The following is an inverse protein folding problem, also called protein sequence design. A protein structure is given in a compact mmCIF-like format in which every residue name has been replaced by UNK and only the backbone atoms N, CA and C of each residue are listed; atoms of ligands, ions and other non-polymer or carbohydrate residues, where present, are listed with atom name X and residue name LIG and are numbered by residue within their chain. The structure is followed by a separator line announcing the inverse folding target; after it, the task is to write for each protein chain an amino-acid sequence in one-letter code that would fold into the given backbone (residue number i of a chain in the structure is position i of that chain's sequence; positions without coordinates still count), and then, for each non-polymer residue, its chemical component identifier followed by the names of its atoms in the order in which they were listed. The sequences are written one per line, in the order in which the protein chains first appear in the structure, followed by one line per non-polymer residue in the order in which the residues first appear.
data_IF_483691037677
#
_entry.id   IF_483691037677
#
_cell.length_a   1.000
_cell.length_b   1.000
_cell.length_c   1.000
_cell.angle_alpha   90.00
_cell.angle_beta   90.00
_cell.angle_gamma   90.00
#
_symmetry.space_group_name_H-M   'P 1'
#
loop_
_entity.id
_entity.type
_entity.pdbx_description
1 polymer ?
#
# COMPACT_ATOMS: atom_id res chain seq x y z
N UNK A 1 17.34 8.08 0.48
CA UNK A 1 15.92 7.96 0.72
C UNK A 1 15.01 5.85 0.10
N UNK A 2 14.43 5.65 1.25
CA UNK A 2 14.35 4.25 0.92
C UNK A 2 12.89 4.25 0.69
N UNK A 3 12.13 3.44 -0.08
CA UNK A 3 10.87 3.10 -0.86
C UNK A 3 10.97 1.40 -0.86
N UNK A 4 9.51 1.03 0.07
CA UNK A 4 8.92 0.18 -0.42
C UNK A 4 7.61 0.32 -1.14
N UNK A 5 8.15 -0.53 -1.73
CA UNK A 5 6.96 -0.38 -3.04
C UNK A 5 6.05 -1.65 -3.13
N UNK A 6 4.69 -1.75 -2.94
CA UNK A 6 3.66 -2.69 -3.32
C UNK A 6 3.17 -2.79 -4.37
N UNK A 7 3.57 -3.92 -5.01
CA UNK A 7 2.60 -4.17 -6.19
C UNK A 7 2.00 -5.01 -6.62
N UNK A 8 0.75 -5.13 -6.05
CA UNK A 8 -0.10 -6.07 -6.41
C UNK A 8 -0.21 -6.25 -7.64
N UNK A 9 -0.29 -7.92 -7.72
CA UNK A 9 -0.77 -8.44 -8.94
C UNK A 9 -1.64 -8.33 -10.34
N UNK A 10 -2.38 -8.09 -9.69
CA UNK A 10 -4.09 -6.89 -10.55
C UNK A 10 -3.12 -5.81 -11.26
N UNK A 11 -2.37 -5.22 -10.67
CA UNK A 11 -2.10 -3.81 -11.10
C UNK A 11 -1.68 -3.64 -12.80
N UNK A 12 -2.17 -2.77 -12.84
CA UNK A 12 -1.79 -2.38 -14.55
C UNK A 12 -0.69 -1.31 -14.06
N UNK A 13 -0.51 -0.59 -13.21
CA UNK A 13 0.84 0.41 -12.97
C UNK A 13 1.85 -0.01 -13.79
N UNK A 14 2.57 1.18 -14.74
CA UNK A 14 3.97 1.32 -15.31
C UNK A 14 5.31 1.73 -14.15
N UNK A 15 5.21 0.64 -12.81
CA UNK A 15 6.14 1.10 -11.42
C UNK A 15 7.83 1.32 -12.10
N UNK A 16 8.21 0.62 -13.32
CA UNK A 16 9.61 1.07 -13.73
C UNK A 16 9.80 2.14 -13.81
N UNK A 17 9.04 2.70 -15.13
CA UNK A 17 9.06 4.01 -15.57
C UNK A 17 8.76 5.30 -14.31
N UNK A 18 7.65 4.93 -13.39
CA UNK A 18 7.69 5.96 -11.96
C UNK A 18 8.68 5.82 -11.29
N UNK A 19 9.63 4.82 -11.04
CA UNK A 19 10.34 4.65 -10.27
C UNK A 19 11.89 5.27 -11.24
N UNK A 20 11.94 5.34 -12.29
CA UNK A 20 13.08 5.76 -13.54
C UNK A 20 13.10 7.43 -13.22
N UNK A 21 11.91 7.80 -13.25
CA UNK A 21 11.41 9.23 -13.02
C UNK A 21 11.79 9.80 -11.72
N UNK A 22 11.63 8.99 -10.50
CA UNK A 22 11.77 9.73 -9.21
C UNK A 22 13.26 9.57 -9.28
N UNK A 23 14.01 8.37 -9.80
CA UNK A 23 15.70 8.33 -9.41
C UNK A 23 16.19 9.61 -9.68
N UNK A 24 15.46 10.18 -11.09
CA UNK A 24 16.35 11.55 -11.98
C UNK A 24 16.16 12.50 -10.60
N UNK A 25 15.42 12.39 -9.93
CA UNK A 25 15.16 13.55 -8.58
C UNK A 25 16.25 13.42 -7.32
N UNK A 26 16.32 12.22 -7.01
CA UNK A 26 16.78 12.09 -5.65
C UNK A 26 18.37 10.85 -5.45
N UNK A 27 19.32 11.79 -5.95
CA UNK A 27 20.79 11.11 -6.13
C UNK A 27 21.00 9.52 -4.95
N UNK A 28 19.86 9.24 -4.30
CA UNK A 28 20.55 7.88 -3.14
C UNK A 28 18.47 7.65 -3.33
N UNK A 29 18.53 7.08 -4.18
CA UNK A 29 17.21 5.75 -4.19
C UNK A 29 17.36 4.44 -3.95
N UNK A 30 16.72 4.24 -3.32
CA UNK A 30 17.00 2.83 -2.24
C UNK A 30 15.09 2.34 -2.72
N UNK A 31 14.88 1.25 -3.32
CA UNK A 31 13.90 0.70 -4.39
C UNK A 31 13.83 -0.58 -3.40
N UNK A 32 12.67 -1.33 -2.82
CA UNK A 32 12.53 -2.52 -2.76
C UNK A 32 11.04 -2.72 -2.87
N UNK A 33 11.37 -3.79 -3.53
CA UNK A 33 9.50 -4.16 -4.30
C UNK A 33 9.22 -5.06 -3.87
N UNK A 34 7.62 -5.33 -2.99
CA UNK A 34 7.05 -6.52 -2.36
C UNK A 34 6.37 -6.56 -3.59
N UNK A 35 5.98 -7.67 -4.31
CA UNK A 35 5.14 -8.60 -5.17
C UNK A 35 4.82 -9.96 -5.60
N UNK A 36 4.02 -10.26 -6.15
CA UNK A 36 3.87 -12.12 -6.38
C UNK A 36 4.49 -12.57 -7.26
N UNK A 37 5.09 -14.09 -7.21
CA UNK A 37 5.53 -14.70 -8.13
C UNK A 37 5.06 -14.59 -9.55
N UNK A 38 3.71 -13.98 -9.54
CA UNK A 38 3.05 -14.20 -11.03
C UNK A 38 3.69 -12.93 -12.04
N UNK A 39 4.64 -12.19 -10.81
CA UNK A 39 4.35 -10.65 -11.72
C UNK A 39 5.91 -10.55 -11.69
N UNK A 40 6.65 -10.80 -11.09
CA UNK A 40 8.17 -10.87 -10.54
C UNK A 40 8.49 -10.85 -11.73
N UNK A 41 8.34 -11.73 -12.94
CA UNK A 41 9.29 -12.38 -14.06
C UNK A 41 8.56 -11.29 -15.42
N UNK A 42 8.42 -10.30 -15.24
CA UNK A 42 7.77 -9.40 -16.44
C UNK A 42 8.43 -7.88 -16.32
N UNK A 43 8.96 -7.76 -15.33
CA UNK A 43 9.83 -6.45 -15.05
C UNK A 43 11.14 -6.54 -15.30
N UNK A 44 11.90 -5.64 -16.43
CA UNK A 44 13.22 -4.94 -16.27
C UNK A 44 13.01 -4.21 -15.47
N UNK A 45 13.84 -3.97 -13.82
CA UNK A 45 13.27 -2.81 -12.89
C UNK A 45 14.98 -1.61 -13.37
N UNK A 46 14.50 -0.35 -12.45
CA UNK A 46 15.80 0.43 -12.92
C UNK A 46 16.42 -0.02 -11.67
N UNK A 47 17.79 0.99 -11.80
CA UNK A 47 18.79 0.57 -10.37
C UNK A 47 19.02 0.85 -8.86
N UNK A 48 17.63 1.66 -8.95
CA UNK A 48 17.61 1.92 -7.77
C UNK A 48 16.96 1.01 -7.02
N UNK A 49 16.15 -0.24 -7.56
CA UNK A 49 15.57 -1.22 -7.02
C UNK A 49 16.66 -2.13 -6.81
N UNK A 50 16.84 -2.25 -5.71
CA UNK A 50 17.57 -3.27 -4.94
C UNK A 50 17.10 -4.58 -4.66
N UNK A 51 16.49 -5.09 -4.49
CA UNK A 51 15.46 -5.79 -4.10
C UNK A 51 14.15 -6.06 -4.84
N UNK A 52 13.74 -7.21 -4.80
CA UNK A 52 12.63 -8.18 -5.48
C UNK A 52 12.04 -8.75 -4.45
N UNK A 53 10.65 -8.47 -3.58
CA UNK A 53 10.30 -9.74 -2.81
C UNK A 53 9.20 -10.29 -3.32
N UNK A 54 9.18 -11.62 -3.68
CA UNK A 54 8.05 -12.01 -4.18
C UNK A 54 7.22 -13.17 -2.83
N UNK A 55 6.29 -13.68 -3.05
CA UNK A 55 5.38 -13.81 -2.50
C UNK A 55 4.00 -14.72 -3.19
N UNK A 56 4.00 -16.00 -2.92
CA UNK A 56 2.48 -17.05 -3.69
C UNK A 56 1.54 -16.39 -3.59
N UNK A 57 1.05 -16.06 -2.62
CA UNK A 57 -0.08 -15.78 -1.87
C UNK A 57 -0.11 -14.50 -1.67
N UNK A 58 -0.05 -13.12 -2.08
CA UNK A 58 0.11 -11.57 -1.81
C UNK A 58 -1.21 -11.33 -0.85
N UNK A 59 -2.40 -12.17 -1.02
CA UNK A 59 -3.35 -11.59 -0.16
C UNK A 59 -3.19 -12.37 1.14
N UNK A 60 -2.52 -13.51 1.99
CA UNK A 60 -3.00 -14.15 2.73
C UNK A 60 -1.61 -13.58 3.93
N UNK A 61 -1.95 -14.04 5.00
CA UNK A 61 -1.40 -13.65 6.32
C UNK A 61 -0.10 -13.78 6.30
N UNK A 62 0.43 -14.79 5.71
CA UNK A 62 1.92 -15.13 5.58
C UNK A 62 2.40 -14.10 5.09
N UNK A 63 2.27 -13.66 3.56
CA UNK A 63 1.96 -12.55 3.03
C UNK A 63 2.74 -11.12 3.87
N UNK A 64 1.06 -10.61 4.69
CA UNK A 64 1.18 -9.87 5.62
C UNK A 64 1.80 -9.76 6.42
N UNK A 65 2.28 -10.56 7.44
CA UNK A 65 3.81 -11.02 8.17
C UNK A 65 4.85 -10.93 7.38
N UNK A 66 5.53 -11.41 6.06
CA UNK A 66 6.26 -11.08 5.94
C UNK A 66 6.46 -9.72 5.19
N UNK A 67 5.19 -9.11 4.82
CA UNK A 67 5.56 -7.27 4.74
C UNK A 67 5.89 -6.53 5.97
N UNK A 68 5.67 -7.07 6.77
CA UNK A 68 5.64 -5.90 7.95
C UNK A 68 7.19 -6.30 8.77
N UNK A 69 7.72 -7.80 8.48
CA UNK A 69 8.94 -8.14 8.94
C UNK A 69 10.01 -7.18 7.94
N UNK A 70 9.69 -6.60 7.00
CA UNK A 70 10.33 -6.21 5.75
C UNK A 70 10.79 -4.55 5.90
N UNK A 71 8.93 -3.89 6.55
CA UNK A 71 9.09 -2.91 6.74
C UNK A 71 10.13 -2.44 8.27
N UNK A 72 9.84 -3.33 9.24
CA UNK A 72 10.62 -3.48 10.30
C UNK A 72 12.60 -3.37 10.08
N UNK A 73 12.62 -4.60 9.15
CA UNK A 73 14.35 -4.56 8.56
C UNK A 73 14.44 -3.13 7.80
N UNK A 74 13.76 -3.23 6.98
CA UNK A 74 13.93 -2.12 5.88
C UNK A 74 14.05 -0.88 6.42
N UNK A 75 13.69 -0.76 7.25
CA UNK A 75 13.20 0.82 7.38
C UNK A 75 12.97 1.74 6.35
N UNK A 76 11.64 1.96 5.43
CA UNK A 76 11.57 2.57 4.65
C UNK A 76 11.09 3.98 5.25
N UNK A 77 11.34 5.04 4.18
CA UNK A 77 11.23 6.25 4.41
C UNK A 77 9.50 6.74 4.38
N UNK A 78 9.39 5.87 3.05
CA UNK A 78 8.09 6.41 2.32
C UNK A 78 7.73 4.32 2.00
N UNK A 79 6.48 3.80 2.31
CA UNK A 79 5.92 3.03 1.79
C UNK A 79 4.71 3.63 0.64
N UNK A 80 4.92 2.98 -0.67
CA UNK A 80 4.05 3.55 -1.71
C UNK A 80 3.12 2.04 -2.13
N UNK A 81 1.66 2.81 -2.47
CA UNK A 81 0.95 1.27 -3.21
C UNK A 81 -0.40 2.11 -3.88
N UNK A 82 -0.21 1.51 -5.08
CA UNK A 82 -1.65 1.91 -5.61
C UNK A 82 -2.49 0.84 -5.91
N UNK A 83 -2.82 0.11 -4.98
CA UNK A 83 -3.64 -0.64 -5.26
C UNK A 83 -4.62 -0.39 -3.85
N UNK A 84 -6.00 -0.67 -3.94
CA UNK A 84 -6.96 -0.18 -3.17
C UNK A 84 -7.24 -1.60 -1.91
N UNK A 85 -6.61 -2.22 -2.29
CA UNK A 85 -6.13 -4.06 -1.41
C UNK A 85 -5.37 -3.60 -0.14
N UNK A 86 -4.31 -2.90 -0.58
CA UNK A 86 -3.22 -2.72 0.35
C UNK A 86 -3.52 -1.18 1.23
N UNK A 87 -4.39 -0.39 1.03
CA UNK A 87 -4.55 0.87 1.46
C UNK A 87 -4.58 0.50 3.53
N UNK A 88 -5.26 -0.47 4.00
CA UNK A 88 -5.17 -0.60 5.37
C UNK A 88 -4.08 -0.85 5.83
N UNK A 89 -3.59 -2.46 4.97
CA UNK A 89 -2.09 -3.01 5.48
C UNK A 89 -0.78 -1.80 5.47
N UNK A 90 -0.94 -1.03 4.42
CA UNK A 90 0.19 -0.06 4.38
C UNK A 90 0.03 0.76 5.42
N UNK A 91 -1.71 1.59 5.37
CA UNK A 91 -1.85 2.43 6.69
C UNK A 91 -1.22 2.04 8.42
N UNK A 92 -1.61 0.67 8.42
CA UNK A 92 -1.19 -0.26 9.75
C UNK A 92 0.07 0.06 9.59
N UNK A 93 1.11 -0.41 8.83
CA UNK A 93 2.52 -0.52 8.91
C UNK A 93 2.96 1.17 9.20
N UNK A 94 2.45 2.36 8.20
CA UNK A 94 2.69 3.52 8.60
C UNK A 94 2.71 3.73 9.91
N UNK A 95 1.37 3.94 10.91
CA UNK A 95 0.84 3.93 12.41
C UNK A 95 2.20 2.98 13.24
N UNK A 96 1.97 1.82 12.87
CA UNK A 96 3.00 1.09 13.87
C UNK A 96 4.76 1.91 13.72
N UNK A 97 5.01 1.99 12.63
CA UNK A 97 6.69 2.09 12.41
C UNK A 97 6.85 4.27 12.21
N UNK A 98 5.79 4.69 12.45
CA UNK A 98 5.91 6.29 12.03
C UNK A 98 6.12 6.64 10.76
N UNK A 99 6.28 6.15 9.57
CA UNK A 99 6.51 6.16 8.25
C UNK A 99 5.36 7.61 7.81
N UNK A 100 5.62 9.00 7.60
CA UNK A 100 4.40 9.25 6.85
C UNK A 100 3.73 8.65 6.37
N UNK A 101 2.64 9.51 5.78
CA UNK A 101 1.66 9.39 4.88
C UNK A 101 0.03 8.77 5.84
N UNK A 102 -0.55 8.09 5.01
CA UNK A 102 -2.41 7.99 5.41
C UNK A 102 -2.62 6.88 6.38
N UNK A 103 -2.50 7.03 7.59
CA UNK A 103 -2.48 6.22 9.14
C UNK A 103 -3.68 5.82 8.80
N UNK A 104 -3.69 4.50 10.38
CA UNK A 104 -4.46 3.68 10.05
C UNK A 104 -5.97 3.89 10.20
N UNK A 105 -6.10 4.90 11.36
CA UNK A 105 -7.23 5.11 11.50
C UNK A 105 -8.56 6.23 10.49
N UNK A 106 -7.51 7.03 9.77
CA UNK A 106 -8.33 7.56 8.55
C UNK A 106 -8.16 6.80 7.46
N UNK A 107 -7.42 5.83 7.59
CA UNK A 107 -7.26 4.75 6.38
C UNK A 107 -9.15 3.68 6.58
N UNK A 108 -9.11 3.89 7.68
CA UNK A 108 -10.56 2.80 8.21
C UNK A 108 -11.64 3.78 8.22
N UNK A 109 -11.56 5.30 8.11
CA UNK A 109 -12.59 5.74 8.19
C UNK A 109 -12.72 6.19 6.44
N UNK A 110 -11.85 5.90 5.10
CA UNK A 110 -12.26 6.10 3.70
C UNK A 110 -12.35 4.55 3.60
N UNK A 111 -12.21 3.35 4.00
CA UNK A 111 -12.77 2.14 3.64
C UNK A 111 -13.98 1.67 3.86
N UNK A 112 -14.61 1.86 5.29
CA UNK A 112 -15.82 1.94 5.79
C UNK A 112 -16.37 2.39 5.34
N UNK A 113 -17.64 2.52 4.42
CA UNK A 113 -18.47 3.37 3.58
C UNK A 113 -19.67 3.57 4.82
N UNK A 114 -19.87 3.07 6.15
CA UNK A 114 -20.74 3.62 7.12
C UNK A 114 -20.17 4.77 7.66
N UNK A 115 -18.43 4.52 8.41
CA UNK A 115 -18.21 5.06 8.87
C UNK A 115 -17.80 6.58 7.63
N UNK A 116 -17.65 6.37 6.63
CA UNK A 116 -17.10 7.29 6.06
C UNK A 116 -18.79 8.25 5.55
N UNK A 117 -19.96 7.74 5.67
CA UNK A 117 -20.82 8.34 5.55
C UNK A 117 -21.27 8.96 6.44
N UNK A 118 -21.28 8.39 7.56
CA UNK A 118 -21.58 9.39 9.28
C UNK A 118 -20.55 10.79 9.30
N UNK A 119 -19.09 10.31 8.88
CA UNK A 119 -18.16 11.72 9.08
C UNK A 119 -18.74 12.80 8.35
N UNK A 120 -19.13 12.34 6.56
CA UNK A 120 -19.86 13.34 5.71
C UNK A 120 -21.12 13.86 6.13
N UNK A 121 -21.77 13.33 7.21
CA UNK A 121 -22.84 13.55 7.57
C UNK A 121 -22.77 14.77 9.04
N UNK A 122 -21.98 14.42 9.60
CA UNK A 122 -21.19 15.40 11.04
C UNK A 122 -20.65 16.17 10.40
N UNK A 123 -19.74 16.49 9.20
CA UNK A 123 -19.26 17.25 8.58
C UNK A 123 -20.55 18.54 8.08
N UNK A 124 -22.01 18.64 7.44
CA UNK A 124 -22.93 18.55 7.47
C UNK A 124 -23.00 18.98 5.81
N UNK A 125 -22.76 17.69 5.17
CA UNK A 125 -22.91 16.91 3.54
C UNK A 125 -23.96 16.46 3.37
N UNK A 126 -24.78 16.53 2.30
CA UNK A 126 -25.83 15.94 1.83
C UNK A 126 -25.21 14.67 1.31
N UNK A 127 -25.77 13.39 2.43
CA UNK A 127 -25.32 12.24 1.21
C UNK A 127 -27.06 10.97 1.13
N UNK A 128 -26.78 10.52 0.15
CA UNK A 128 -27.52 9.53 -0.02
C UNK A 128 -28.27 8.62 1.08
N UNK A 129 -29.50 8.61 1.01
CA UNK A 129 -30.16 7.90 2.44
C UNK A 129 -29.45 6.25 2.28
N UNK A 130 -29.10 5.56 3.34
CA UNK A 130 -28.84 4.50 3.37
C UNK A 130 -28.95 3.75 4.11
N UNK A 131 -29.34 2.14 4.45
CA UNK A 131 -28.91 1.07 5.50
C UNK A 131 -27.84 -0.02 5.61
N UNK A 132 -27.86 -0.05 6.58
CA UNK A 132 -26.09 -0.96 6.87
C UNK A 132 -27.51 -2.37 6.65
N UNK A 133 -27.12 -3.47 6.20
CA UNK A 133 -27.22 -4.97 6.13
C UNK A 133 -26.13 -5.75 7.03
N UNK A 134 -26.63 -6.03 8.30
CA UNK A 134 -25.62 -6.71 8.95
C UNK A 134 -25.78 -8.26 8.27
N UNK A 135 -24.88 -9.01 7.90
CA UNK A 135 -24.82 -10.41 6.84
C UNK A 135 -25.16 -11.00 7.46
N UNK A 136 -26.13 -11.71 6.97
CA UNK A 136 -26.70 -13.44 7.12
C UNK A 136 -25.48 -14.21 7.48
N UNK A 137 -25.44 -14.70 8.98
CA UNK A 137 -23.91 -15.62 9.37
C UNK A 137 -24.42 -16.91 9.15
#
# INVERSE_FOLDING_TARGET
MKVLLLQQPKSFSNYPKWIEEIQERFDCLEVMVFTSNDRAAHHSWPSSVIKEIEVSDYSSDSATAKFFDIVRKFKPDRIVSSSEEDVLRVAEARSLFGIPGLQHELALSCRDKVTMKQSALDAGLKIIPYTTCQGFG
#
